data_IF_450739981017
#
_entry.id   IF_450739981017
#
_cell.length_a   1.000
_cell.length_b   1.000
_cell.length_c   1.000
_cell.angle_alpha   90.00
_cell.angle_beta   90.00
_cell.angle_gamma   90.00
#
_symmetry.space_group_name_H-M   'P 1'
#
loop_
_entity.id
_entity.type
_entity.pdbx_description
1 polymer ?
#
# COMPACT_ATOMS: atom_id res chain seq x y z
N UNK A 1 7.81 0.34 3.36
CA UNK A 1 8.01 1.38 2.51
C UNK A 1 9.52 1.76 3.08
N UNK A 2 9.93 2.37 4.17
CA UNK A 2 11.09 3.49 4.30
C UNK A 2 12.46 2.13 4.17
N UNK A 3 11.96 0.82 4.25
CA UNK A 3 13.16 0.16 3.20
C UNK A 3 13.62 0.00 1.68
N UNK A 4 12.35 0.23 0.78
CA UNK A 4 12.36 0.42 -0.62
C UNK A 4 13.27 1.63 -0.78
N UNK A 5 12.92 3.05 0.42
CA UNK A 5 12.86 4.27 0.09
C UNK A 5 14.83 4.27 0.45
N UNK A 6 15.42 3.51 1.29
CA UNK A 6 16.52 3.32 1.68
C UNK A 6 17.12 2.99 0.57
N UNK A 7 16.97 1.85 -0.28
CA UNK A 7 17.68 1.26 -0.94
C UNK A 7 17.53 2.08 -2.57
N UNK A 8 16.23 2.71 -2.52
CA UNK A 8 16.47 3.72 -3.92
C UNK A 8 16.97 5.40 -3.66
N UNK A 9 17.59 5.48 -2.55
CA UNK A 9 17.39 6.91 -2.16
C UNK A 9 16.82 7.71 -2.25
N UNK A 10 15.64 7.48 -1.75
CA UNK A 10 14.32 8.32 -1.62
C UNK A 10 13.76 8.58 -0.14
N UNK A 11 14.83 9.12 0.88
CA UNK A 11 14.63 8.99 2.59
C UNK A 11 14.48 10.23 1.98
N UNK A 12 13.50 10.87 3.58
CA UNK A 12 13.25 11.92 3.87
C UNK A 12 14.67 12.77 4.51
N UNK A 13 14.68 14.26 4.46
CA UNK A 13 15.93 14.60 5.10
C UNK A 13 16.07 13.95 6.63
N UNK A 14 14.70 13.24 7.74
CA UNK A 14 15.10 13.11 8.58
C UNK A 14 15.84 11.57 9.01
N UNK A 15 15.21 10.93 7.66
CA UNK A 15 16.27 9.19 7.52
C UNK A 15 17.28 9.33 7.16
N UNK A 16 17.98 10.51 5.67
CA UNK A 16 18.93 10.42 5.42
C UNK A 16 20.31 10.88 6.73
N UNK A 17 19.92 12.18 7.84
CA UNK A 17 20.91 11.61 8.81
C UNK A 17 21.26 10.59 9.26
N UNK A 18 20.47 9.77 9.30
CA UNK A 18 20.67 8.51 10.69
C UNK A 18 20.77 7.40 9.47
N UNK A 19 20.38 6.62 8.56
CA UNK A 19 20.56 5.54 7.64
C UNK A 19 21.25 5.99 6.00
N UNK A 20 21.66 4.72 5.59
CA UNK A 20 22.13 4.72 4.33
C UNK A 20 22.63 3.28 4.25
N UNK A 21 23.60 3.02 3.23
CA UNK A 21 23.88 2.02 2.90
C UNK A 21 25.10 1.36 3.37
N UNK A 22 26.58 1.69 4.22
CA UNK A 22 27.14 1.06 4.81
C UNK A 22 26.55 0.67 6.31
N UNK A 23 27.45 -0.69 6.37
CA UNK A 23 27.18 -1.76 7.61
C UNK A 23 26.52 -1.33 8.52
N UNK A 24 27.38 0.10 9.53
CA UNK A 24 26.49 0.24 10.98
C UNK A 24 25.29 1.55 10.46
N UNK A 25 25.41 2.35 9.46
CA UNK A 25 23.68 2.28 9.08
C UNK A 25 22.29 1.77 8.67
N UNK A 26 23.06 0.43 7.68
CA UNK A 26 21.97 -0.34 7.65
C UNK A 26 21.73 -1.20 9.14
N UNK A 27 22.41 -1.43 10.26
CA UNK A 27 22.79 -2.15 10.96
C UNK A 27 21.37 -1.30 12.49
N UNK A 28 21.60 -0.33 12.17
CA UNK A 28 21.07 1.26 12.56
C UNK A 28 19.79 0.77 11.97
N UNK A 29 19.47 1.26 10.70
CA UNK A 29 17.96 1.26 10.14
C UNK A 29 17.28 -0.32 10.76
N UNK A 30 17.31 -1.45 10.72
CA UNK A 30 17.01 -2.63 10.89
C UNK A 30 16.84 -2.82 12.57
N UNK A 31 17.61 -1.86 13.71
CA UNK A 31 17.03 -2.20 14.71
C UNK A 31 16.21 -1.16 15.25
N UNK A 32 16.73 -0.24 14.66
CA UNK A 32 14.98 1.22 14.97
C UNK A 32 13.89 0.79 14.59
N UNK A 33 13.69 -0.37 13.61
CA UNK A 33 12.53 -0.48 13.64
C UNK A 33 12.14 -0.92 14.61
N UNK A 34 10.85 -0.67 15.32
CA UNK A 34 9.80 -0.69 15.78
C UNK A 34 11.00 -0.45 17.46
N UNK A 35 11.50 0.02 17.37
CA UNK A 35 12.23 0.98 18.38
C UNK A 35 11.74 1.32 19.55
N UNK A 36 11.31 1.05 21.02
CA UNK A 36 10.89 2.35 21.90
C UNK A 36 11.51 2.86 22.57
N UNK A 37 12.68 3.54 21.93
CA UNK A 37 13.36 4.70 22.36
C UNK A 37 12.89 6.13 22.21
N UNK A 38 12.42 6.63 23.36
CA UNK A 38 12.21 7.95 23.81
C UNK A 38 13.21 9.10 23.84
N UNK A 39 13.04 10.22 23.04
CA UNK A 39 13.61 11.20 23.90
C UNK A 39 13.75 12.09 24.75
N UNK A 40 13.74 12.83 25.34
CA UNK A 40 13.98 13.67 26.94
C UNK A 40 12.48 14.60 26.83
N UNK A 41 12.01 14.71 25.72
CA UNK A 41 10.73 15.41 25.06
C UNK A 41 9.57 14.72 24.94
N UNK A 42 9.54 13.59 25.12
CA UNK A 42 8.87 12.72 24.86
C UNK A 42 8.58 11.74 23.38
N UNK A 43 9.10 12.59 22.45
CA UNK A 43 9.27 11.79 21.07
C UNK A 43 9.76 10.55 20.87
N UNK A 44 9.38 9.69 20.34
CA UNK A 44 10.23 8.92 19.51
C UNK A 44 11.77 9.06 19.33
N UNK A 45 12.56 8.28 19.77
CA UNK A 45 14.07 8.51 19.46
C UNK A 45 14.51 7.85 17.65
N UNK A 46 13.53 7.09 17.07
CA UNK A 46 14.14 6.63 15.99
C UNK A 46 12.66 7.67 14.79
N UNK A 47 13.24 7.87 13.83
CA UNK A 47 12.24 8.35 12.63
C UNK A 47 11.49 7.51 11.93
N UNK A 48 11.97 5.90 12.66
CA UNK A 48 10.81 4.86 11.92
C UNK A 48 9.50 4.48 12.81
N UNK A 49 8.79 4.19 11.96
CA UNK A 49 7.51 3.61 12.53
C UNK A 49 6.89 2.29 12.11
N UNK A 50 6.16 1.68 12.90
CA UNK A 50 5.46 0.38 11.95
C UNK A 50 5.01 0.94 11.26
N UNK A 51 4.23 1.74 11.07
CA UNK A 51 3.59 2.27 9.63
C UNK A 51 3.91 4.02 8.59
N UNK A 52 3.42 3.85 8.27
CA UNK A 52 3.68 5.44 7.29
C UNK A 52 3.82 6.43 8.26
N UNK A 53 4.44 7.59 8.16
CA UNK A 53 4.41 7.99 9.39
C UNK A 53 4.66 9.68 8.42
N UNK A 54 4.93 10.38 9.42
CA UNK A 54 5.35 11.86 8.71
C UNK A 54 7.05 11.96 8.69
N UNK A 55 7.84 11.11 8.20
CA UNK A 55 9.16 10.92 8.31
C UNK A 55 9.43 9.60 7.06
N UNK A 56 8.41 8.96 6.67
CA UNK A 56 8.29 8.08 5.73
C UNK A 56 8.33 9.21 4.08
N UNK A 57 9.40 8.64 3.29
CA UNK A 57 9.72 9.08 2.05
C UNK A 57 7.96 9.05 0.81
N UNK A 58 7.21 9.96 0.79
CA UNK A 58 6.31 10.23 0.24
C UNK A 58 4.84 9.36 1.00
N UNK A 59 5.25 9.65 1.69
CA UNK A 59 4.00 8.70 2.62
C UNK A 59 3.10 10.20 2.49
N UNK A 60 1.72 9.99 1.82
CA UNK A 60 0.43 10.36 2.15
C UNK A 60 -0.90 10.07 3.10
N UNK A 61 -0.08 8.44 3.36
CA UNK A 61 -1.41 8.36 3.89
C UNK A 61 -1.43 7.01 4.94
N UNK A 62 -1.06 6.87 6.43
CA UNK A 62 -0.43 5.95 7.65
C UNK A 62 -1.04 5.05 7.45
N UNK A 63 -2.24 4.51 6.90
CA UNK A 63 -2.85 3.27 6.80
C UNK A 63 -3.16 2.71 7.98
N UNK A 64 -3.35 2.83 9.23
CA UNK A 64 -2.98 2.33 10.28
C UNK A 64 -4.98 2.17 10.77
N UNK A 65 -5.56 2.98 10.36
CA UNK A 65 -7.01 2.18 10.47
C UNK A 65 -7.50 2.44 8.94
N UNK A 66 -7.80 1.07 8.63
CA UNK A 66 -8.25 0.35 7.38
C UNK A 66 -9.32 0.37 6.62
N UNK A 67 -8.98 0.84 5.24
CA UNK A 67 -10.42 1.09 4.03
C UNK A 67 -10.49 2.18 3.54
N UNK A 68 -9.50 3.44 3.92
CA UNK A 68 -10.21 4.80 3.91
C UNK A 68 -8.84 4.77 2.50
N UNK A 69 -7.72 3.95 2.01
CA UNK A 69 -7.01 4.06 1.08
C UNK A 69 -7.90 3.59 -0.48
N UNK A 70 -8.66 2.72 0.00
CA UNK A 70 -9.50 2.65 -1.32
C UNK A 70 -10.94 3.25 -0.99
N UNK A 71 -11.02 3.81 -0.33
CA UNK A 71 -12.19 5.32 -0.72
C UNK A 71 -11.59 6.17 -1.87
N UNK A 72 -10.27 6.46 -1.28
CA UNK A 72 -9.43 8.02 -1.63
C UNK A 72 -8.70 7.77 -3.01
N UNK A 73 -8.27 6.70 -3.29
CA UNK A 73 -6.75 6.47 -4.20
C UNK A 73 -7.58 7.09 -6.07
N UNK A 74 -8.25 6.78 -5.95
CA UNK A 74 -9.33 6.82 -7.19
C UNK A 74 -9.29 8.57 -7.56
N UNK A 75 -9.00 9.34 -6.67
CA UNK A 75 -9.09 11.15 -6.82
C UNK A 75 -7.84 11.68 -6.28
N UNK A 76 -6.76 10.62 -6.08
CA UNK A 76 -5.11 10.97 -5.33
C UNK A 76 -5.08 11.90 -6.92
N UNK A 77 -4.49 11.06 -8.35
CA UNK A 77 -3.86 11.53 -9.25
C UNK A 77 -4.39 12.56 -10.03
N UNK A 78 -3.52 13.62 -10.07
CA UNK A 78 -4.35 14.36 -11.35
C UNK A 78 -3.65 14.12 -13.20
N UNK A 79 -4.89 15.35 -13.54
CA UNK A 79 -4.53 14.79 -15.12
C UNK A 79 -3.06 14.81 -15.88
N UNK A 80 -2.68 13.57 -16.21
CA UNK A 80 -1.21 13.73 -16.89
C UNK A 80 -0.24 12.53 -15.30
N UNK A 81 -0.65 12.40 -14.25
CA UNK A 81 -0.05 11.60 -13.30
C UNK A 81 -0.56 10.29 -13.38
N UNK A 82 -0.20 9.41 -12.80
CA UNK A 82 -0.14 7.83 -12.80
C UNK A 82 -0.10 7.61 -11.31
N UNK A 83 -0.60 6.52 -10.67
CA UNK A 83 -0.60 6.29 -9.72
C UNK A 83 -1.01 4.73 -9.16
N UNK A 84 -0.08 3.50 -8.73
CA UNK A 84 -0.37 2.51 -8.10
C UNK A 84 -0.81 2.49 -6.86
N UNK A 85 -1.76 1.53 -6.63
CA UNK A 85 -2.30 1.51 -5.20
C UNK A 85 -2.46 0.19 -5.07
N UNK A 86 -1.21 -0.20 -4.18
CA UNK A 86 -1.48 -0.76 -3.17
C UNK A 86 -3.13 -1.39 -2.23
N UNK A 87 -3.51 -1.95 -2.22
CA UNK A 87 -5.09 -2.16 -1.16
C UNK A 87 -5.17 -3.66 -0.93
N UNK A 88 -5.66 -4.24 -0.16
CA UNK A 88 -5.90 -5.53 0.61
C UNK A 88 -7.30 -5.86 1.02
N UNK A 89 -7.35 -7.27 0.87
CA UNK A 89 -8.90 -7.63 1.06
C UNK A 89 -9.27 -7.15 2.70
N UNK A 90 -8.48 -7.46 3.47
CA UNK A 90 -8.98 -7.35 4.71
C UNK A 90 -9.65 -5.61 4.55
N UNK A 91 -8.77 -5.30 4.40
CA UNK A 91 -9.30 -3.29 3.99
C UNK A 91 -10.63 -3.37 3.61
N UNK A 92 -11.04 -3.70 2.36
CA UNK A 92 -12.15 -3.83 1.51
C UNK A 92 -12.84 -4.07 2.30
N UNK A 93 -12.84 -5.17 3.74
CA UNK A 93 -14.70 -4.73 4.14
C UNK A 93 -14.46 -4.37 5.25
N UNK A 94 -13.53 -3.48 5.59
CA UNK A 94 -13.91 -2.38 6.68
C UNK A 94 -14.67 -1.20 6.69
N UNK A 95 -14.31 -0.94 5.13
CA UNK A 95 -15.59 0.39 4.42
C UNK A 95 -15.48 -0.07 3.20
N UNK A 96 -16.47 0.26 3.30
CA UNK A 96 -17.72 -0.16 2.08
C UNK A 96 -17.63 0.91 0.87
N UNK A 97 -17.65 0.73 -0.63
CA UNK A 97 -17.68 1.43 -1.34
C UNK A 97 -16.66 1.59 -2.30
N UNK A 98 -15.80 0.89 -1.94
CA UNK A 98 -14.39 1.10 -2.62
C UNK A 98 -15.23 0.61 -4.18
N UNK A 99 -15.90 -0.09 -4.05
CA UNK A 99 -15.89 -1.19 -5.42
C UNK A 99 -17.01 -0.33 -6.57
N UNK A 100 -17.37 0.84 -6.24
CA UNK A 100 -18.06 2.29 -6.73
C UNK A 100 -16.97 3.27 -7.67
N UNK A 101 -15.17 2.66 -7.20
CA UNK A 101 -14.49 3.79 -7.35
C UNK A 101 -14.25 4.22 -9.53
N UNK A 102 -15.08 3.15 -10.18
CA UNK A 102 -15.06 3.28 -11.70
C UNK A 102 -16.12 4.31 -11.37
N UNK A 103 -17.49 4.96 -11.07
CA UNK A 103 -18.05 5.13 -10.71
C UNK A 103 -17.70 7.26 -11.05
N UNK A 104 -16.50 7.07 -10.34
CA UNK A 104 -16.23 8.75 -9.94
C UNK A 104 -15.17 8.54 -10.83
N UNK A 105 -14.29 7.58 -11.00
CA UNK A 105 -12.74 8.00 -11.91
C UNK A 105 -13.47 8.39 -13.55
N UNK A 106 -12.91 9.77 -13.82
CA UNK A 106 -13.09 10.09 -15.18
C UNK A 106 -11.62 10.67 -15.67
N UNK A 107 -11.05 9.94 -16.63
CA UNK A 107 -10.35 10.18 -17.76
C UNK A 107 -10.03 11.47 -18.04
N UNK A 108 -11.18 12.67 -18.14
CA UNK A 108 -10.98 13.95 -18.69
C UNK A 108 -10.20 14.66 -17.58
N UNK A 109 -10.59 14.14 -16.01
CA UNK A 109 -9.67 15.48 -15.31
C UNK A 109 -9.30 14.28 -14.43
N UNK A 110 -8.74 13.40 -14.20
CA UNK A 110 -8.17 12.51 -13.33
C UNK A 110 -7.04 11.81 -14.22
N UNK A 111 -5.76 11.59 -13.34
CA UNK A 111 -4.69 10.58 -13.90
C UNK A 111 -5.07 9.29 -13.63
N UNK A 112 -4.07 8.24 -14.38
CA UNK A 112 -4.34 7.07 -14.65
C UNK A 112 -3.91 6.69 -13.46
N UNK A 113 -5.04 5.33 -13.04
CA UNK A 113 -4.74 4.60 -12.16
C UNK A 113 -4.81 2.87 -11.74
N UNK A 114 -3.75 2.63 -10.92
CA UNK A 114 -4.08 0.82 -11.28
C UNK A 114 -3.88 0.26 -9.95
N UNK A 115 -4.97 -0.02 -8.91
CA UNK A 115 -5.33 -0.50 -8.12
C UNK A 115 -4.70 -2.06 -8.11
N UNK A 116 -4.08 -2.37 -7.11
CA UNK A 116 -3.31 -3.91 -7.08
C UNK A 116 -4.06 -4.13 -5.46
N UNK A 117 -5.27 -5.04 -5.77
CA UNK A 117 -5.48 -6.07 -4.72
C UNK A 117 -5.10 -7.02 -4.55
N UNK A 118 -4.20 -7.03 -3.12
CA UNK A 118 -3.57 -8.00 -2.45
C UNK A 118 -4.51 -8.78 -1.74
N UNK A 119 -4.69 -10.00 -2.43
CA UNK A 119 -6.02 -11.12 -1.94
C UNK A 119 -5.00 -12.51 -0.87
N UNK A 120 -4.51 -11.96 0.05
CA UNK A 120 -3.72 -12.99 0.87
C UNK A 120 -4.71 -13.77 2.19
N UNK A 121 -6.10 -13.67 2.09
CA UNK A 121 -7.10 -14.88 2.26
C UNK A 121 -7.41 -14.47 4.33
N UNK A 122 -6.53 -13.34 4.56
CA UNK A 122 -6.14 -13.12 6.33
C UNK A 122 -6.53 -11.61 6.43
N UNK A 123 -7.14 -11.72 7.54
CA UNK A 123 -6.99 -10.72 8.42
C UNK A 123 -6.17 -11.01 10.03
N UNK A 124 -5.97 -10.31 11.04
CA UNK A 124 -4.98 -10.32 12.14
C UNK A 124 -5.40 -11.99 12.72
N UNK A 125 -6.86 -12.10 12.81
CA UNK A 125 -7.02 -13.23 13.53
C UNK A 125 -7.82 -14.12 13.07
N UNK A 126 -8.53 -13.76 11.60
CA UNK A 126 -9.35 -14.64 10.97
C UNK A 126 -9.54 -14.40 9.38
N UNK A 127 -10.04 -15.22 8.61
CA UNK A 127 -10.21 -15.09 7.07
C UNK A 127 -10.75 -14.50 6.94
N UNK A 128 -10.63 -13.36 5.63
CA UNK A 128 -11.07 -12.30 4.47
C UNK A 128 -12.50 -13.37 4.68
N UNK A 129 -14.26 -12.49 4.42
CA UNK A 129 -15.18 -12.51 3.80
C UNK A 129 -14.91 -13.02 2.58
N UNK A 130 -14.09 -12.07 2.08
CA UNK A 130 -14.07 -12.73 0.20
C UNK A 130 -13.06 -13.81 -0.01
N UNK A 131 -12.40 -14.34 1.06
CA UNK A 131 -11.72 -15.88 0.96
C UNK A 131 -12.94 -17.07 0.89
N UNK A 132 -14.09 -16.16 2.26
CA UNK A 132 -14.99 -17.40 2.59
C UNK A 132 -16.47 -17.21 1.72
N UNK A 133 -16.24 -16.54 0.57
CA UNK A 133 -17.01 -16.23 -0.29
C UNK A 133 -17.36 -16.64 -1.48
N UNK A 134 -15.63 -17.65 -1.83
CA UNK A 134 -15.02 -18.11 -2.86
C UNK A 134 -14.13 -17.23 -3.55
N UNK A 135 -13.26 -16.62 -2.29
CA UNK A 135 -12.31 -15.88 -2.88
C UNK A 135 -12.32 -15.13 -4.16
N UNK A 136 -10.82 -15.48 -5.00
CA UNK A 136 -10.20 -14.49 -6.53
C UNK A 136 -11.59 -14.46 -7.09
N UNK A 137 -12.39 -15.60 -7.29
CA UNK A 137 -13.48 -16.05 -8.66
C UNK A 137 -14.55 -15.08 -7.90
N UNK A 138 -14.75 -14.96 -6.99
CA UNK A 138 -16.30 -14.07 -6.44
C UNK A 138 -15.70 -13.03 -6.42
N UNK A 139 -14.59 -12.56 -5.75
CA UNK A 139 -14.28 -11.27 -6.24
C UNK A 139 -13.93 -10.49 -7.39
N UNK A 140 -13.74 -11.34 -8.55
CA UNK A 140 -13.82 -10.72 -9.95
C UNK A 140 -15.07 -10.46 -10.28
N UNK A 141 -15.77 -11.12 -9.99
CA UNK A 141 -17.24 -11.25 -10.75
C UNK A 141 -17.98 -10.40 -9.97
N UNK A 142 -17.53 -9.53 -8.69
CA UNK A 142 -17.94 -9.02 -8.26
C UNK A 142 -17.28 -7.57 -8.73
N UNK A 143 -16.06 -7.22 -8.94
CA UNK A 143 -15.77 -6.06 -9.61
C UNK A 143 -16.02 -5.88 -10.98
N UNK A 144 -16.39 -7.07 -12.12
CA UNK A 144 -16.95 -7.02 -13.01
C UNK A 144 -18.48 -6.54 -13.14
N UNK A 145 -19.15 -6.84 -12.09
CA UNK A 145 -20.36 -6.31 -11.74
C UNK A 145 -20.53 -4.68 -11.61
N UNK A 146 -19.38 -4.01 -11.30
CA UNK A 146 -18.90 -2.89 -10.44
C UNK A 146 -18.11 -1.78 -11.62
N UNK A 147 -18.04 -2.84 -13.29
CA UNK A 147 -17.16 -1.86 -13.68
C UNK A 147 -15.87 -2.00 -13.84
N UNK A 148 -15.13 -2.90 -13.25
CA UNK A 148 -13.44 -2.87 -13.07
C UNK A 148 -13.36 -3.86 -14.37
N UNK A 149 -12.06 -3.88 -14.75
CA UNK A 149 -11.76 -5.17 -15.35
C UNK A 149 -10.35 -5.51 -14.32
N UNK A 150 -11.09 -6.79 -14.20
CA UNK A 150 -9.57 -7.28 -13.36
C UNK A 150 -8.87 -8.46 -13.72
N UNK A 151 -7.23 -7.86 -13.36
CA UNK A 151 -6.33 -8.94 -14.27
C UNK A 151 -5.69 -9.76 -13.23
N UNK A 152 -5.70 -10.99 -12.97
CA UNK A 152 -5.06 -12.15 -11.80
C UNK A 152 -3.52 -12.41 -12.38
N UNK A 153 -3.26 -12.23 -11.19
CA UNK A 153 -1.75 -12.23 -10.64
C UNK A 153 -1.40 -13.62 -9.53
N UNK A 154 -1.13 -14.37 -10.18
CA UNK A 154 -0.47 -15.52 -8.68
C UNK A 154 0.48 -14.94 -8.31
N UNK A 155 0.64 -14.36 -7.01
CA UNK A 155 2.31 -13.50 -6.31
C UNK A 155 3.42 -15.44 -6.19
N UNK A 156 2.54 -16.46 -6.56
CA UNK A 156 3.57 -17.63 -6.58
C UNK A 156 4.51 -18.17 -7.37
N UNK A 157 3.87 -17.54 -8.75
CA UNK A 157 4.60 -17.64 -10.05
C UNK A 157 5.14 -16.51 -10.95
N UNK A 158 6.72 -16.30 -10.97
CA UNK A 158 7.41 -15.34 -11.03
C UNK A 158 6.38 -15.24 -12.64
N UNK A 159 6.08 -15.76 -13.92
CA UNK A 159 6.27 -15.77 -14.83
C UNK A 159 4.69 -14.82 -15.02
N UNK A 160 3.43 -14.90 -14.38
CA UNK A 160 2.51 -14.19 -13.67
C UNK A 160 2.66 -13.13 -13.58
N UNK A 161 3.57 -12.51 -12.59
CA UNK A 161 4.10 -11.25 -12.17
C UNK A 161 4.45 -10.44 -13.15
N UNK A 162 5.81 -11.30 -14.04
CA UNK A 162 6.34 -10.44 -15.51
C UNK A 162 5.61 -10.48 -16.31
N UNK A 163 4.53 -11.34 -16.70
CA UNK A 163 3.39 -10.81 -17.44
C UNK A 163 2.35 -9.66 -17.39
N UNK A 164 2.32 -9.40 -16.19
CA UNK A 164 1.26 -8.58 -15.42
C UNK A 164 1.84 -7.37 -15.83
N UNK A 165 3.43 -7.02 -14.93
CA UNK A 165 4.10 -5.74 -15.45
C UNK A 165 4.30 -5.36 -17.06
N UNK A 166 4.43 -6.38 -18.01
CA UNK A 166 4.12 -5.96 -19.32
C UNK A 166 2.96 -6.06 -19.89
N UNK A 167 2.07 -6.10 -20.16
CA UNK A 167 0.97 -5.73 -20.41
C UNK A 167 0.47 -4.28 -19.61
#
# INVERSE_FOLDING_TARGET
IDALNLIVDNMSPAHVERYGLDEDQLARFVTDFYAYSINPDGSPASPLGSHVNAHTGGGSMEGGYLGFAELQYVHAPLPGEQLVAFLSDGAFEEQRGSDWAPRWWRAADSGLVAPIMVLNGRRIEQRSQIEQQGGQDWLDQHLRNNGFEPIRLDGRDPASIAWGIHT
#
